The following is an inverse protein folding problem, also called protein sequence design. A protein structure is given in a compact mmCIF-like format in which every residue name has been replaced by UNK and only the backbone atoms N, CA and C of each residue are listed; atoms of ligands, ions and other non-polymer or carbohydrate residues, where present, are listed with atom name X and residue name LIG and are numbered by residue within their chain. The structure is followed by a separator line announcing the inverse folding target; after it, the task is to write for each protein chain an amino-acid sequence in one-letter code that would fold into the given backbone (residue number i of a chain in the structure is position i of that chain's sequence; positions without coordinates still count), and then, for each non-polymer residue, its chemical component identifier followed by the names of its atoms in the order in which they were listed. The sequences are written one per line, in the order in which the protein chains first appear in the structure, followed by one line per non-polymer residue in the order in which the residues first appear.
data_IF_629052953105
#
_entry.id   IF_629052953105
#
_cell.length_a   1.000
_cell.length_b   1.000
_cell.length_c   1.000
_cell.angle_alpha   90.00
_cell.angle_beta   90.00
_cell.angle_gamma   90.00
#
_symmetry.space_group_name_H-M   'P 1'
#
loop_
_entity.id
_entity.type
_entity.pdbx_description
1 polymer ?
#
# COMPACT_ATOMS: atom_id res chain seq x y z
N UNK A 1 -0.46 23.65 5.04
CA UNK A 1 0.22 23.41 6.02
C UNK A 1 -1.12 23.16 6.91
N UNK A 2 -1.08 21.57 7.48
CA UNK A 2 -1.91 21.04 8.14
C UNK A 2 -2.77 22.27 9.47
N UNK A 3 -3.18 22.49 9.61
CA UNK A 3 -3.71 22.97 11.03
C UNK A 3 -4.61 21.81 11.64
N UNK A 4 -3.89 21.34 12.86
CA UNK A 4 -4.82 20.10 13.72
C UNK A 4 -3.69 20.37 15.28
N UNK A 5 -4.82 20.31 15.74
CA UNK A 5 -4.22 20.39 17.09
C UNK A 5 -3.84 19.48 18.17
N UNK A 6 -4.24 18.13 17.42
CA UNK A 6 -4.24 17.02 18.56
C UNK A 6 -4.75 15.53 17.65
N UNK A 7 -3.82 14.78 17.34
CA UNK A 7 -3.90 13.27 16.17
C UNK A 7 -3.62 11.91 17.85
N UNK A 8 -4.83 11.37 18.01
CA UNK A 8 -4.83 9.90 18.60
C UNK A 8 -4.71 9.05 17.47
N UNK A 9 -3.52 7.97 17.41
CA UNK A 9 -3.63 7.01 16.38
C UNK A 9 -3.86 5.52 17.25
N UNK A 10 -5.07 5.14 16.69
CA UNK A 10 -5.70 4.08 17.51
C UNK A 10 -4.60 2.71 16.66
N UNK A 11 -4.18 1.73 17.23
CA UNK A 11 -3.53 0.92 16.96
C UNK A 11 -1.93 1.13 16.12
N UNK A 12 -0.88 0.11 16.83
CA UNK A 12 0.49 0.38 16.70
C UNK A 12 0.89 -0.76 15.72
N UNK A 13 0.32 -1.32 14.67
CA UNK A 13 1.11 -2.25 14.01
C UNK A 13 1.83 -1.89 12.42
N UNK A 14 2.31 -2.65 12.18
CA UNK A 14 2.60 -2.40 10.48
C UNK A 14 1.89 -1.11 10.29
N UNK A 15 1.20 -0.34 9.65
CA UNK A 15 0.21 0.67 9.36
C UNK A 15 0.89 1.75 10.18
N UNK A 16 0.35 1.50 11.66
CA UNK A 16 0.50 2.43 12.40
C UNK A 16 2.05 3.21 12.69
N UNK A 17 2.94 1.94 12.72
CA UNK A 17 4.30 1.99 12.63
C UNK A 17 4.94 2.96 11.48
N UNK A 18 4.48 2.75 10.45
CA UNK A 18 4.69 3.37 9.17
C UNK A 18 4.05 4.75 9.43
N UNK A 19 3.40 5.51 9.76
CA UNK A 19 2.40 6.34 9.22
C UNK A 19 3.47 7.35 10.56
N UNK A 20 4.11 6.84 11.48
CA UNK A 20 5.13 7.69 12.76
C UNK A 20 6.21 8.89 12.13
N UNK A 21 6.91 8.36 11.02
CA UNK A 21 8.10 9.27 10.23
C UNK A 21 6.98 10.76 9.37
N UNK A 22 5.75 10.11 9.20
CA UNK A 22 5.11 11.02 8.69
C UNK A 22 4.66 12.04 9.40
N UNK A 23 4.11 11.75 10.59
CA UNK A 23 3.78 12.51 11.85
C UNK A 23 4.73 13.73 11.77
N UNK A 24 6.03 13.12 12.27
CA UNK A 24 7.36 14.09 12.35
C UNK A 24 7.54 14.68 11.34
N UNK A 25 7.58 14.48 10.08
CA UNK A 25 7.62 15.20 9.19
C UNK A 25 6.29 17.05 9.04
N UNK A 26 5.15 16.11 9.40
CA UNK A 26 3.89 16.73 9.30
C UNK A 26 4.19 18.23 10.68
N UNK A 27 4.71 17.67 11.73
CA UNK A 27 4.01 18.78 12.78
C UNK A 27 5.64 18.49 13.84
N UNK A 28 7.06 18.46 13.12
CA UNK A 28 8.09 18.72 13.39
C UNK A 28 8.14 18.78 15.23
N UNK A 29 8.54 19.50 15.87
CA UNK A 29 8.91 19.29 17.32
C UNK A 29 7.49 19.34 17.96
N UNK A 30 6.30 19.98 17.46
CA UNK A 30 4.79 19.42 17.88
C UNK A 30 4.19 18.13 18.11
N UNK A 31 5.28 16.90 17.15
CA UNK A 31 4.83 15.43 17.21
C UNK A 31 4.79 15.31 19.01
N UNK A 32 5.54 15.42 19.58
CA UNK A 32 5.56 14.92 21.38
C UNK A 32 4.52 15.12 21.65
N UNK A 33 3.67 16.44 21.56
CA UNK A 33 2.70 17.11 22.05
C UNK A 33 1.72 16.32 21.37
N UNK A 34 1.04 16.77 20.17
CA UNK A 34 -0.23 16.63 19.35
C UNK A 34 -0.13 15.39 19.05
N UNK A 35 0.33 14.26 18.74
CA UNK A 35 0.36 13.27 18.86
C UNK A 35 0.09 11.94 20.08
N UNK A 36 -0.73 11.50 19.71
CA UNK A 36 -0.83 10.22 20.63
C UNK A 36 -1.20 9.55 20.19
N UNK A 37 -0.62 7.80 20.87
CA UNK A 37 -0.67 6.09 19.96
C UNK A 37 -0.66 5.14 21.23
N UNK A 38 -1.94 4.90 20.72
CA UNK A 38 -2.48 3.55 21.18
C UNK A 38 -1.99 2.07 20.78
N UNK A 39 -1.74 1.24 22.27
CA UNK A 39 -1.13 0.15 21.77
C UNK A 39 -1.83 -0.82 21.98
N UNK A 40 -2.32 -1.86 21.17
CA UNK A 40 -2.99 -2.80 22.03
C UNK A 40 -2.60 -3.83 23.50
N UNK A 41 -0.82 -4.04 23.48
CA UNK A 41 0.02 -4.72 24.04
C UNK A 41 0.81 -3.84 24.26
N UNK A 42 1.67 -4.24 25.68
CA UNK A 42 3.25 -3.47 25.66
C UNK A 42 4.51 -4.32 24.80
N UNK A 43 4.06 -5.03 23.91
CA UNK A 43 4.88 -5.74 22.92
C UNK A 43 6.13 -4.43 22.39
N UNK A 44 7.32 -4.29 22.50
CA UNK A 44 8.22 -3.44 22.47
C UNK A 44 8.10 -1.91 22.33
N UNK A 45 6.98 -1.72 23.45
CA UNK A 45 6.71 -0.34 24.17
C UNK A 45 8.21 0.38 24.55
N UNK A 46 9.41 -0.23 25.28
CA UNK A 46 10.63 0.37 25.63
C UNK A 46 11.16 0.92 24.33
N UNK A 47 11.29 -0.16 23.27
CA UNK A 47 11.76 0.06 22.23
C UNK A 47 11.71 1.01 21.26
N UNK A 48 9.94 1.19 21.06
CA UNK A 48 9.25 2.51 20.65
C UNK A 48 9.32 3.98 21.41
N UNK A 49 9.10 3.78 22.55
CA UNK A 49 9.64 4.94 23.10
C UNK A 49 10.85 5.50 23.30
N UNK A 50 11.97 4.41 23.11
CA UNK A 50 13.33 5.54 22.42
C UNK A 50 12.88 5.82 21.42
N UNK A 51 12.39 5.10 20.35
CA UNK A 51 12.43 5.77 19.42
C UNK A 51 11.57 6.91 18.42
N UNK A 52 10.96 7.19 19.49
CA UNK A 52 9.89 7.63 18.95
C UNK A 52 9.85 9.38 20.29
N UNK A 53 9.06 10.25 19.92
CA UNK A 53 9.03 11.32 20.60
C UNK A 53 7.18 11.50 21.60
N UNK A 54 6.42 10.35 20.76
CA UNK A 54 5.57 11.05 21.59
C UNK A 54 4.67 10.08 22.21
N UNK A 55 3.80 10.65 22.93
CA UNK A 55 3.27 9.49 24.00
C UNK A 55 2.88 8.50 23.91
N UNK A 56 3.26 7.57 24.07
CA UNK A 56 2.68 5.87 23.67
C UNK A 56 2.20 5.28 24.95
N UNK A 57 0.98 4.60 24.84
CA UNK A 57 -0.25 4.51 25.65
C UNK A 57 -0.76 2.83 25.66
N UNK A 58 -0.76 1.98 26.79
CA UNK A 58 -1.26 0.44 25.97
C UNK A 58 -2.80 0.67 26.88
N UNK A 59 -3.75 0.34 25.64
CA UNK A 59 -4.90 0.05 26.11
C UNK A 59 -5.50 1.55 26.44
N UNK A 60 -6.75 1.79 27.20
CA UNK A 60 -6.92 2.54 27.26
C UNK A 60 -8.03 4.06 26.39
N UNK A 61 -7.73 3.99 25.26
CA UNK A 61 -8.17 4.08 24.33
C UNK A 61 -9.63 5.59 24.30
N UNK A 62 -10.47 5.26 24.95
CA UNK A 62 -11.67 5.78 25.43
C UNK A 62 -10.46 7.37 26.47
N UNK A 63 -9.59 6.90 27.77
CA UNK A 63 -9.28 7.85 28.40
C UNK A 63 -8.35 8.57 27.82
N UNK A 64 -7.56 8.17 26.49
CA UNK A 64 -6.80 9.40 25.78
C UNK A 64 -7.72 9.93 24.85
N UNK A 65 -8.76 9.40 24.25
CA UNK A 65 -10.03 10.44 23.45
C UNK A 65 -10.47 11.78 24.45
N UNK A 66 -10.95 11.27 25.59
CA UNK A 66 -11.35 12.19 26.24
C UNK A 66 -10.38 13.51 26.91
N UNK A 67 -9.22 12.88 27.62
CA UNK A 67 -7.53 13.30 27.58
C UNK A 67 -7.31 14.79 26.59
N UNK A 68 -7.53 14.35 25.46
CA UNK A 68 -6.70 14.53 24.06
C UNK A 68 -7.82 15.52 23.00
N UNK A 69 -8.88 15.04 23.19
CA UNK A 69 -10.30 15.67 22.52
C UNK A 69 -9.66 16.15 20.96
N UNK A 70 -9.30 14.96 20.21
CA UNK A 70 -8.51 15.18 19.15
C UNK A 70 -9.17 15.81 18.07
N UNK A 71 -8.48 16.67 17.05
CA UNK A 71 -8.95 16.79 15.51
C UNK A 71 -8.98 15.72 14.64
N UNK A 72 -8.27 14.75 14.64
CA UNK A 72 -8.23 13.26 13.80
C UNK A 72 -8.02 11.88 14.90
N UNK A 73 -9.04 11.35 14.31
CA UNK A 73 -8.49 9.87 14.94
C UNK A 73 -8.02 8.66 13.73
N UNK A 74 -6.86 8.01 13.76
CA UNK A 74 -6.37 7.36 12.88
C UNK A 74 -7.07 6.04 13.38
N UNK A 75 -7.63 4.89 12.41
CA UNK A 75 -7.91 3.86 12.91
C UNK A 75 -6.98 2.85 11.92
N UNK A 76 -5.94 2.10 12.23
CA UNK A 76 -4.88 1.21 12.07
C UNK A 76 -5.29 0.40 12.54
N UNK A 77 -5.76 -0.34 13.85
CA UNK A 77 -5.93 -1.78 14.09
C UNK A 77 -6.32 -2.63 12.92
N UNK A 78 -6.15 -4.01 13.42
CA UNK A 78 -6.57 -5.37 12.34
C UNK A 78 -8.09 -5.18 12.27
N UNK A 79 -8.58 -5.18 11.00
CA UNK A 79 -10.01 -5.47 10.12
C UNK A 79 -10.86 -5.98 11.17
N UNK A 80 -10.67 -6.88 12.04
CA UNK A 80 -11.39 -7.64 12.96
C UNK A 80 -11.53 -7.41 14.31
N UNK A 81 -10.90 -6.51 14.76
CA UNK A 81 -11.15 -5.36 16.19
C UNK A 81 -11.71 -3.96 15.95
N UNK A 82 -11.58 -3.50 14.98
CA UNK A 82 -12.21 -2.13 14.35
C UNK A 82 -13.74 -2.05 14.49
N UNK A 83 -14.90 -3.29 14.76
CA UNK A 83 -16.10 -3.40 14.86
C UNK A 83 -16.07 -3.08 16.82
N UNK A 84 -15.08 -3.86 17.16
CA UNK A 84 -15.26 -3.71 18.81
C UNK A 84 -15.07 -1.88 19.31
N UNK A 85 -13.63 -1.54 18.83
CA UNK A 85 -13.09 -0.71 19.08
C UNK A 85 -14.50 0.74 19.04
N UNK A 86 -14.96 0.53 17.89
CA UNK A 86 -16.05 1.51 17.27
C UNK A 86 -17.32 1.32 18.53
N UNK A 87 -17.35 0.23 18.57
CA UNK A 87 -18.68 0.32 19.51
C UNK A 87 -18.46 0.82 20.86
N UNK A 88 -16.87 0.00 21.45
CA UNK A 88 -16.80 -0.15 22.69
C UNK A 88 -16.03 1.37 23.42
N UNK A 89 -15.61 2.28 22.46
CA UNK A 89 -14.57 3.16 22.25
C UNK A 89 -15.47 4.55 22.16
N UNK A 90 -15.62 4.41 20.31
CA UNK A 90 -15.96 5.74 20.28
C UNK A 90 -16.93 6.27 19.75
N UNK A 91 -18.20 4.85 19.96
CA UNK A 91 -19.76 5.36 20.10
C UNK A 91 -19.46 6.49 21.58
N UNK A 92 -19.31 5.87 22.76
CA UNK A 92 -19.26 6.86 24.11
C UNK A 92 -18.78 7.90 24.05
N UNK A 93 -17.31 8.28 23.11
CA UNK A 93 -16.98 9.36 23.02
C UNK A 93 -17.21 10.10 22.10
N UNK A 94 -18.02 9.77 21.04
CA UNK A 94 -18.27 10.99 20.04
C UNK A 94 -20.36 11.20 20.60
N UNK A 95 -20.72 10.42 22.04
CA UNK A 95 -21.95 10.68 22.15
C UNK A 95 -21.70 11.79 23.36
N UNK A 96 -20.23 11.37 24.40
CA UNK A 96 -20.10 12.76 25.43
C UNK A 96 -19.36 13.76 24.66
N UNK A 97 -18.76 13.76 23.79
CA UNK A 97 -18.43 14.95 22.68
C UNK A 97 -19.58 16.14 22.39
N UNK A 98 -20.61 15.18 21.94
CA UNK A 98 -21.62 15.90 21.66
C UNK A 98 -22.49 16.25 22.75
N UNK A 99 -22.72 15.84 23.48
CA UNK A 99 -23.61 15.98 24.88
C UNK A 99 -22.59 17.48 25.31
N UNK A 100 -21.40 17.19 25.07
CA UNK A 100 -20.60 18.58 26.08
C UNK A 100 -20.38 19.41 25.14
N UNK A 101 -20.92 19.47 23.48
CA UNK A 101 -20.49 20.45 22.81
C UNK A 101 -18.96 20.56 22.31
N UNK A 102 -18.30 19.28 22.37
CA UNK A 102 -16.72 19.21 21.72
C UNK A 102 -16.83 19.09 20.70
N UNK A 103 -16.15 19.72 19.59
CA UNK A 103 -16.08 19.28 18.14
C UNK A 103 -15.14 18.01 17.70
N UNK A 104 -16.63 17.34 16.97
CA UNK A 104 -16.14 15.84 16.91
C UNK A 104 -14.88 15.83 16.00
N UNK A 105 -14.02 14.70 16.00
CA UNK A 105 -12.74 14.54 15.04
C UNK A 105 -13.38 13.59 13.85
N UNK A 106 -11.95 14.07 13.01
CA UNK A 106 -12.39 13.50 11.78
C UNK A 106 -11.54 11.89 12.15
N UNK A 107 -12.19 11.00 11.22
CA UNK A 107 -11.92 9.70 11.07
C UNK A 107 -10.61 9.22 9.85
N UNK A 108 -9.96 8.96 10.11
CA UNK A 108 -9.01 8.24 9.42
C UNK A 108 -8.58 6.91 9.51
N UNK A 109 -9.23 5.96 8.49
CA UNK A 109 -9.51 4.45 8.78
C UNK A 109 -8.23 4.00 7.46
N UNK A 110 -7.44 3.25 7.95
CA UNK A 110 -6.71 2.72 7.25
C UNK A 110 -6.63 1.11 6.86
N UNK A 111 -7.89 0.84 7.51
CA UNK A 111 -8.10 -0.83 7.22
C UNK A 111 -9.21 -1.06 5.91
N UNK A 112 -9.01 -1.79 4.90
CA UNK A 112 -9.75 -1.81 4.05
C UNK A 112 -11.37 -2.28 4.69
N UNK A 113 -11.53 -2.49 5.41
CA UNK A 113 -12.96 -3.13 5.82
C UNK A 113 -12.55 -2.39 7.72
N UNK A 114 -13.90 -2.08 8.40
CA UNK A 114 -15.11 -2.31 7.19
C UNK A 114 -15.10 -0.84 6.21
N UNK A 115 -15.94 -0.51 5.85
CA UNK A 115 -16.54 0.42 4.87
C UNK A 115 -16.56 1.52 5.40
N UNK A 116 -16.64 2.80 5.44
CA UNK A 116 -16.65 4.10 6.29
C UNK A 116 -18.53 4.13 6.33
N UNK A 117 -19.12 3.61 5.37
CA UNK A 117 -20.27 3.70 5.93
C UNK A 117 -20.75 3.19 7.55
N UNK A 118 -20.21 2.07 7.58
CA UNK A 118 -20.24 1.51 9.08
C UNK A 118 -20.23 2.49 9.83
N UNK A 119 -18.64 3.07 9.81
CA UNK A 119 -19.10 4.34 10.97
C UNK A 119 -19.87 5.18 11.17
N UNK A 120 -20.53 5.22 10.06
CA UNK A 120 -21.76 6.18 10.21
C UNK A 120 -22.53 5.81 10.47
N UNK A 121 -23.03 4.53 10.48
CA UNK A 121 -24.27 3.34 10.50
C UNK A 121 -23.94 3.52 12.53
N UNK A 122 -22.82 3.41 12.88
CA UNK A 122 -22.47 3.54 14.42
C UNK A 122 -22.33 4.87 15.17
N UNK A 123 -21.59 5.95 14.42
CA UNK A 123 -21.50 7.21 15.00
C UNK A 123 -22.12 8.34 14.71
N UNK A 124 -23.16 7.93 13.21
CA UNK A 124 -24.45 9.11 13.18
C UNK A 124 -23.79 9.95 11.99
N UNK A 125 -24.46 10.50 11.60
CA UNK A 125 -24.63 10.89 9.87
C UNK A 125 -23.72 12.62 10.00
N UNK A 126 -23.39 12.80 11.69
CA UNK A 126 -22.37 14.47 11.78
C UNK A 126 -20.96 14.37 11.66
N UNK A 127 -20.45 12.83 11.63
CA UNK A 127 -18.85 12.66 11.41
C UNK A 127 -18.42 12.65 10.16
N UNK A 128 -17.21 12.99 10.19
CA UNK A 128 -16.70 12.83 8.86
C UNK A 128 -15.55 11.52 8.95
N UNK A 129 -15.81 10.70 8.23
CA UNK A 129 -14.68 9.86 8.19
C UNK A 129 -14.38 9.57 6.18
N UNK A 130 -12.71 9.30 6.52
CA UNK A 130 -12.42 9.26 5.07
C UNK A 130 -11.40 7.85 5.03
N UNK A 131 -11.25 7.15 4.01
CA UNK A 131 -10.02 6.03 3.80
C UNK A 131 -9.16 5.70 3.08
N UNK A 132 -8.11 5.41 3.86
CA UNK A 132 -6.85 6.05 3.44
C UNK A 132 -6.09 4.14 3.18
N UNK A 133 -5.36 4.25 1.94
CA UNK A 133 -4.96 2.80 1.31
C UNK A 133 -3.73 3.53 0.77
N UNK A 134 -2.70 3.34 1.65
CA UNK A 134 -1.47 3.87 1.30
C UNK A 134 -0.66 2.83 0.29
N UNK A 135 0.05 3.21 -0.57
CA UNK A 135 0.90 2.23 -1.03
C UNK A 135 2.07 1.56 -0.21
N UNK A 136 2.61 0.51 -0.45
CA UNK A 136 3.72 0.33 0.41
C UNK A 136 4.64 1.27 0.62
N UNK A 137 5.28 1.36 1.85
CA UNK A 137 6.00 2.40 2.21
C UNK A 137 7.45 2.31 3.09
N UNK A 138 8.19 1.43 2.04
CA UNK A 138 9.43 0.88 2.71
C UNK A 138 10.80 2.24 2.69
N UNK A 139 11.20 2.30 3.64
CA UNK A 139 12.64 2.83 3.62
C UNK A 139 13.54 1.87 2.95
N UNK A 140 14.34 1.70 2.12
CA UNK A 140 15.06 0.28 1.41
C UNK A 140 16.19 1.32 0.97
N UNK A 141 16.82 0.45 1.01
CA UNK A 141 18.96 1.11 0.83
C UNK A 141 18.78 2.61 1.53
N UNK A 142 18.04 3.09 2.14
CA UNK A 142 18.17 4.40 3.15
C UNK A 142 17.21 4.94 2.27
N UNK A 143 16.59 4.76 1.24
CA UNK A 143 15.74 5.55 0.41
C UNK A 143 14.05 5.50 0.78
N UNK A 144 14.11 6.50 1.30
CA UNK A 144 12.16 6.97 1.49
C UNK A 144 11.27 6.59 -0.05
N UNK A 145 11.01 5.60 -0.21
CA UNK A 145 9.98 5.26 -1.20
C UNK A 145 8.76 5.93 -1.32
N UNK A 146 8.13 5.84 -0.15
CA UNK A 146 6.91 6.69 0.32
C UNK A 146 6.48 7.91 -0.91
N UNK A 147 7.48 8.67 -0.71
CA UNK A 147 7.03 10.10 -1.37
C UNK A 147 6.23 9.35 -3.07
N UNK A 148 7.23 8.47 -3.80
CA UNK A 148 6.94 8.20 -4.74
C UNK A 148 6.04 6.96 -5.29
N UNK A 149 5.33 6.41 -4.22
CA UNK A 149 4.41 5.57 -4.21
C UNK A 149 2.83 6.45 -4.69
N UNK A 150 2.14 6.22 -4.89
CA UNK A 150 0.31 6.68 -4.84
C UNK A 150 -0.29 6.06 -3.49
N UNK A 151 -1.18 6.74 -2.89
CA UNK A 151 -1.93 6.78 -1.68
C UNK A 151 -3.38 7.05 -1.63
N UNK A 152 -4.11 5.82 -1.82
CA UNK A 152 -5.55 6.41 -2.28
C UNK A 152 -6.71 6.82 -1.25
N UNK A 153 -6.79 7.73 -1.64
CA UNK A 153 -7.66 8.71 -0.48
C UNK A 153 -9.32 8.90 -1.19
N UNK A 154 -10.21 8.12 -0.38
CA UNK A 154 -11.89 7.70 -0.57
C UNK A 154 -12.70 8.43 0.27
N UNK A 155 -13.15 9.45 -0.47
CA UNK A 155 -14.06 9.99 0.41
C UNK A 155 -15.61 9.42 0.44
N UNK A 156 -16.53 9.63 1.73
CA UNK A 156 -17.45 8.75 1.63
C UNK A 156 -18.65 9.46 0.93
N UNK A 157 -19.49 8.62 -0.26
CA UNK A 157 -20.53 9.50 -0.94
C UNK A 157 -21.77 10.16 -0.10
N UNK A 158 -22.02 11.74 -0.46
CA UNK A 158 -22.83 12.11 0.89
C UNK A 158 -22.31 12.73 1.88
N UNK A 159 -21.34 12.44 2.33
CA UNK A 159 -20.40 13.27 3.24
C UNK A 159 -20.19 14.93 3.18
N UNK A 160 -21.12 15.73 3.88
CA UNK A 160 -20.16 17.08 3.37
C UNK A 160 -19.49 17.60 3.88
N UNK A 161 -18.29 17.01 4.12
CA UNK A 161 -17.06 17.20 4.33
C UNK A 161 -16.65 18.47 4.17
N UNK A 162 -16.32 19.15 5.20
CA UNK A 162 -16.19 20.59 5.19
C UNK A 162 -14.51 20.92 4.31
N UNK A 163 -14.52 22.23 3.03
CA UNK A 163 -13.66 22.21 2.15
C UNK A 163 -12.07 22.39 2.71
N UNK A 164 -12.00 22.87 4.40
CA UNK A 164 -10.78 22.96 4.98
C UNK A 164 -10.10 21.51 5.36
N UNK A 165 -11.17 20.87 6.26
CA UNK A 165 -10.99 19.47 6.84
C UNK A 165 -10.66 18.50 5.55
N UNK A 166 -11.49 18.92 4.27
CA UNK A 166 -11.07 17.88 3.24
C UNK A 166 -9.43 18.18 2.73
N UNK A 167 -9.26 19.77 2.62
CA UNK A 167 -7.81 19.84 1.96
C UNK A 167 -7.09 19.21 3.09
N UNK A 168 -7.28 19.21 4.71
CA UNK A 168 -6.44 18.91 5.70
C UNK A 168 -6.18 17.17 5.66
N UNK A 169 -7.40 16.17 4.73
CA UNK A 169 -6.83 15.02 4.69
C UNK A 169 -6.58 14.62 3.34
N UNK A 170 -6.81 15.64 2.36
CA UNK A 170 -5.26 15.61 1.31
C UNK A 170 -4.22 16.17 1.34
N UNK A 171 -4.06 16.50 2.49
CA UNK A 171 -2.44 17.06 2.95
C UNK A 171 -1.40 15.69 3.84
N UNK A 172 -2.88 15.57 4.51
CA UNK A 172 -2.23 13.77 5.32
C UNK A 172 -2.18 13.28 4.17
N UNK A 173 -2.32 12.51 3.28
CA UNK A 173 -2.29 11.65 2.31
C UNK A 173 -0.87 11.92 1.47
N UNK A 174 -0.74 13.24 1.51
CA UNK A 174 0.14 13.29 0.36
C UNK A 174 1.77 13.01 1.34
N UNK A 175 1.71 13.09 2.57
CA UNK A 175 3.02 12.80 3.61
C UNK A 175 3.69 11.45 3.09
N UNK A 176 2.48 10.68 2.83
CA UNK A 176 2.46 9.16 2.55
C UNK A 176 2.94 8.50 1.34
N UNK A 177 2.91 9.66 0.11
CA UNK A 177 3.16 9.35 -1.34
C UNK A 177 2.03 10.36 -2.18
N UNK A 178 2.39 10.39 -3.27
CA UNK A 178 1.09 11.28 -3.96
C UNK A 178 -0.43 10.48 -4.24
N UNK A 179 -1.01 11.80 -3.81
CA UNK A 179 -3.07 11.29 -3.31
C UNK A 179 -3.26 10.86 -4.77
N UNK A 180 -4.33 10.28 -4.85
CA UNK A 180 -4.94 9.61 -5.60
C UNK A 180 -6.76 9.89 -4.87
N UNK A 181 -7.41 10.38 -5.31
CA UNK A 181 -8.76 10.58 -4.96
C UNK A 181 -9.40 9.84 -5.88
N UNK A 182 -9.54 8.37 -5.55
CA UNK A 182 -10.60 7.65 -5.96
C UNK A 182 -11.95 7.42 -5.64
N UNK A 183 -12.79 6.60 -6.66
CA UNK A 183 -14.59 6.75 -5.88
C UNK A 183 -14.97 5.72 -5.34
N UNK A 184 -15.71 5.38 -4.15
CA UNK A 184 -15.90 5.09 -3.28
C UNK A 184 -16.20 3.65 -3.86
N UNK A 185 -16.69 3.44 -4.78
CA UNK A 185 -17.23 2.35 -5.30
C UNK A 185 -16.25 1.44 -5.90
N UNK A 186 -14.71 2.16 -6.26
CA UNK A 186 -13.88 1.81 -7.09
C UNK A 186 -12.64 1.33 -5.76
N UNK A 187 -12.76 1.71 -4.66
CA UNK A 187 -12.05 1.84 -3.35
C UNK A 187 -11.47 0.32 -3.51
N UNK A 188 -12.07 -0.47 -3.64
CA UNK A 188 -12.04 -2.13 -3.59
C UNK A 188 -10.76 -2.25 -4.50
N UNK A 189 -10.90 -1.93 -5.99
CA UNK A 189 -10.32 -2.04 -6.93
C UNK A 189 -9.33 -1.47 -6.68
N UNK A 190 -8.71 -0.28 -6.62
CA UNK A 190 -7.79 0.40 -6.34
C UNK A 190 -6.84 -0.36 -5.27
N UNK A 191 -7.62 -1.14 -4.29
CA UNK A 191 -7.03 -2.07 -3.27
C UNK A 191 -6.15 -3.04 -4.11
N UNK A 192 -7.04 -4.37 -4.83
CA UNK A 192 -6.46 -4.90 -5.96
C UNK A 192 -5.34 -4.81 -6.58
N UNK A 193 -5.45 -3.75 -6.94
CA UNK A 193 -4.07 -3.23 -8.32
C UNK A 193 -2.96 -2.89 -7.10
N UNK A 194 -2.81 -2.21 -5.83
CA UNK A 194 -1.25 -2.41 -5.02
C UNK A 194 -1.27 -3.29 -4.55
N UNK A 195 -2.22 -4.91 -4.45
CA UNK A 195 -1.68 -5.92 -3.88
C UNK A 195 -1.37 -6.78 -5.26
N UNK A 196 -0.79 -6.33 -6.13
CA UNK A 196 -0.24 -7.22 -7.07
C UNK A 196 1.55 -6.70 -6.93
N UNK A 197 1.98 -6.01 -6.05
CA UNK A 197 3.31 -5.19 -5.89
C UNK A 197 4.29 -6.62 -5.99
N UNK A 198 4.07 -7.47 -4.99
CA UNK A 198 4.62 -8.21 -4.09
C UNK A 198 5.20 -9.50 -5.91
N UNK A 199 4.05 -9.44 -6.65
CA UNK A 199 4.17 -10.23 -8.02
C UNK A 199 5.78 -10.13 -8.64
N UNK A 200 5.99 -8.86 -8.51
CA UNK A 200 7.01 -8.30 -9.13
C UNK A 200 8.28 -8.34 -8.97
N UNK A 201 8.45 -8.77 -7.09
CA UNK A 201 9.46 -9.45 -6.42
C UNK A 201 9.40 -10.52 -6.86
N UNK A 202 8.44 -11.72 -7.30
CA UNK A 202 8.40 -13.37 -7.15
C UNK A 202 9.19 -13.23 -8.73
N UNK A 203 8.67 -12.16 -9.62
CA UNK A 203 8.78 -12.22 -11.58
C UNK A 203 10.46 -12.27 -11.16
N UNK A 204 11.15 -11.08 -11.05
CA UNK A 204 12.38 -11.35 -10.54
C UNK A 204 13.28 -12.20 -9.82
N UNK A 205 12.79 -12.86 -8.94
CA UNK A 205 13.11 -13.98 -8.35
C UNK A 205 13.49 -15.36 -9.19
N UNK A 206 12.36 -15.00 -10.16
CA UNK A 206 12.30 -16.44 -11.04
C UNK A 206 12.95 -16.49 -12.33
N UNK A 207 13.15 -15.01 -12.85
CA UNK A 207 14.44 -14.73 -13.55
C UNK A 207 15.88 -15.13 -13.00
N UNK A 208 15.81 -14.33 -12.25
CA UNK A 208 17.32 -14.68 -11.77
C UNK A 208 17.77 -15.84 -10.99
N UNK A 209 16.81 -16.73 -11.06
CA UNK A 209 17.40 -17.93 -10.73
C UNK A 209 17.52 -19.16 -11.50
N UNK A 210 16.77 -18.38 -12.70
CA UNK A 210 16.93 -19.23 -14.57
C UNK A 210 18.05 -18.85 -14.95
N UNK A 211 18.43 -17.28 -14.69
CA UNK A 211 19.91 -16.70 -15.29
C UNK A 211 20.85 -17.90 -13.99
N UNK A 212 20.88 -18.17 -13.05
CA UNK A 212 21.79 -18.26 -12.33
C UNK A 212 21.81 -19.76 -12.59
N UNK A 213 21.41 -20.63 -12.77
CA UNK A 213 20.88 -22.33 -13.30
C UNK A 213 21.96 -22.41 -14.81
N UNK A 214 21.90 -21.41 -15.41
CA UNK A 214 22.09 -21.23 -16.91
C UNK A 214 24.02 -20.73 -16.79
N UNK A 215 24.37 -20.27 -15.30
CA UNK A 215 26.07 -20.08 -14.90
C UNK A 215 25.88 -18.08 -14.77
N UNK A 216 25.19 -17.87 -14.52
CA UNK A 216 25.26 -16.15 -15.21
C UNK A 216 25.08 -15.62 -13.81
N UNK A 217 25.88 -14.71 -13.15
CA UNK A 217 26.00 -14.12 -11.76
C UNK A 217 25.24 -12.79 -11.69
N UNK A 218 23.62 -13.34 -11.59
CA UNK A 218 22.85 -12.41 -11.97
C UNK A 218 22.12 -12.15 -10.72
N UNK A 219 21.77 -11.22 -9.72
CA UNK A 219 21.00 -10.67 -8.34
C UNK A 219 19.74 -10.12 -8.90
N UNK A 220 18.66 -10.77 -7.86
CA UNK A 220 17.17 -10.02 -7.80
C UNK A 220 17.76 -8.73 -8.42
N UNK A 221 18.16 -7.63 -7.66
CA UNK A 221 18.18 -6.80 -7.53
C UNK A 221 19.00 -6.15 -8.80
N UNK A 222 19.86 -6.76 -10.05
CA UNK A 222 20.18 -6.32 -11.15
C UNK A 222 19.05 -7.07 -12.44
N UNK A 223 18.02 -8.07 -12.03
CA UNK A 223 16.74 -8.11 -12.61
C UNK A 223 16.17 -6.99 -12.21
N UNK A 224 15.80 -6.51 -11.32
CA UNK A 224 15.15 -5.04 -10.98
C UNK A 224 15.85 -4.17 -11.67
N UNK A 225 16.31 -3.72 -11.65
CA UNK A 225 17.42 -2.55 -12.41
C UNK A 225 16.93 -2.34 -14.05
N UNK A 226 17.23 -3.76 -14.30
CA UNK A 226 16.83 -4.24 -15.93
C UNK A 226 15.16 -3.65 -16.20
N UNK A 227 14.50 -4.08 -15.55
CA UNK A 227 12.79 -4.49 -15.83
C UNK A 227 12.89 -2.60 -15.50
N UNK A 228 13.52 -1.66 -14.38
CA UNK A 228 12.70 -0.86 -14.38
C UNK A 228 13.08 0.14 -15.52
N UNK A 229 14.84 0.08 -16.02
CA UNK A 229 15.20 0.70 -17.04
C UNK A 229 13.72 0.32 -18.49
N UNK A 230 13.70 -0.83 -18.86
CA UNK A 230 13.13 -0.84 -19.69
C UNK A 230 11.44 -0.26 -19.59
N UNK A 231 11.05 -0.42 -18.35
CA UNK A 231 10.24 0.54 -18.04
C UNK A 231 9.70 1.52 -18.18
N UNK A 232 10.95 2.05 -17.76
CA UNK A 232 10.92 3.90 -18.22
C UNK A 232 11.31 4.17 -19.82
N UNK A 233 11.34 3.52 -20.32
CA UNK A 233 11.40 3.39 -21.66
C UNK A 233 10.59 3.16 -22.39
N UNK A 234 9.19 2.51 -22.10
CA UNK A 234 8.20 2.02 -23.11
C UNK A 234 7.21 2.93 -22.05
N UNK A 235 7.24 3.74 -21.22
CA UNK A 235 6.43 4.55 -20.50
C UNK A 235 6.89 5.76 -21.02
N UNK A 236 8.22 6.16 -22.03
CA UNK A 236 8.78 7.60 -22.01
C UNK A 236 9.26 8.37 -21.05
N UNK A 237 9.76 7.86 -20.16
CA UNK A 237 10.07 8.43 -19.04
C UNK A 237 10.00 7.87 -17.94
N UNK A 238 10.61 8.47 -16.52
CA UNK A 238 10.52 8.16 -15.21
C UNK A 238 9.93 9.07 -14.61
N UNK A 239 9.15 8.78 -13.35
CA UNK A 239 8.87 9.62 -12.61
C UNK A 239 9.70 9.76 -10.62
N UNK A 240 10.20 8.35 -11.05
CA UNK A 240 10.63 7.97 -9.90
C UNK A 240 12.96 8.24 -9.88
N UNK A 241 12.93 9.53 -8.99
CA UNK A 241 14.53 9.88 -9.28
C UNK A 241 15.38 9.50 -8.63
N UNK A 242 14.73 8.03 -7.68
CA UNK A 242 15.68 8.09 -6.39
C UNK A 242 16.53 6.84 -7.02
N UNK A 243 16.13 6.05 -8.02
CA UNK A 243 16.95 4.85 -8.41
C UNK A 243 17.49 4.79 -9.56
N UNK A 244 18.14 4.84 -10.30
CA UNK A 244 18.82 4.33 -11.30
C UNK A 244 18.32 2.81 -12.11
N UNK A 245 17.74 2.58 -13.23
CA UNK A 245 18.09 1.20 -14.21
C UNK A 245 18.51 1.35 -14.97
N UNK A 246 19.41 0.17 -14.81
CA UNK A 246 20.63 -0.72 -15.71
C UNK A 246 20.02 -1.89 -16.28
N UNK A 247 20.82 -1.55 -17.69
CA UNK A 247 20.81 -3.08 -18.34
C UNK A 247 21.74 -3.81 -18.64
N UNK A 248 22.76 -2.98 -17.99
CA UNK A 248 23.97 -3.60 -17.89
C UNK A 248 23.99 -4.74 -17.16
N UNK A 249 23.59 -4.96 -16.13
CA UNK A 249 23.83 -5.71 -15.24
C UNK A 249 23.01 -7.21 -15.00
N UNK A 250 22.50 -7.51 -16.72
CA UNK A 250 21.79 -8.75 -16.73
C UNK A 250 22.94 -9.16 -18.22
N UNK A 251 22.05 -10.37 -18.39
CA UNK A 251 23.36 -10.24 -20.22
C UNK A 251 21.94 -9.70 -21.39
N UNK A 252 22.40 -9.57 -22.27
CA UNK A 252 21.69 -9.18 -22.97
C UNK A 252 20.82 -9.75 -23.72
N UNK A 253 21.56 -10.83 -23.93
CA UNK A 253 20.24 -11.94 -24.41
C UNK A 253 18.98 -11.88 -23.71
N UNK A 254 18.79 -11.97 -22.60
CA UNK A 254 17.44 -11.93 -21.55
C UNK A 254 16.73 -10.19 -21.70
N UNK A 255 17.28 -9.22 -22.12
CA UNK A 255 16.28 -7.71 -22.42
C UNK A 255 15.28 -8.18 -23.03
N UNK A 256 15.38 -9.01 -24.02
CA UNK A 256 14.02 -8.86 -25.02
C UNK A 256 12.62 -9.43 -24.16
N UNK A 257 13.06 -10.93 -23.37
CA UNK A 257 12.46 -11.26 -22.53
C UNK A 257 11.66 -10.63 -21.06
N UNK A 258 13.16 -9.67 -20.47
CA UNK A 258 12.45 -9.20 -19.46
C UNK A 258 11.54 -8.04 -20.15
N UNK A 259 11.53 -7.19 -21.35
CA UNK A 259 10.89 -5.96 -22.05
C UNK A 259 9.63 -7.10 -21.92
N UNK A 260 9.57 -7.79 -22.85
CA UNK A 260 7.93 -8.68 -23.22
C UNK A 260 7.30 -8.85 -21.73
N UNK A 261 8.06 -9.08 -21.02
CA UNK A 261 7.07 -9.14 -19.67
C UNK A 261 6.82 -8.17 -18.49
N UNK A 262 7.76 -7.59 -18.76
CA UNK A 262 7.64 -6.29 -18.12
C UNK A 262 6.34 -5.36 -18.57
N UNK A 263 5.96 -5.59 -20.01
CA UNK A 263 5.25 -5.25 -20.63
C UNK A 263 3.54 -5.61 -20.21
N UNK A 264 3.93 -6.88 -20.48
CA UNK A 264 2.51 -7.14 -20.66
C UNK A 264 2.22 -7.42 -19.04
N UNK A 265 2.87 -7.58 -17.96
CA UNK A 265 2.36 -7.52 -16.33
C UNK A 265 1.68 -6.18 -16.50
N UNK A 266 2.58 -5.12 -16.51
CA UNK A 266 1.97 -3.79 -16.59
C UNK A 266 0.51 -3.59 -17.25
N UNK A 267 0.58 -4.28 -18.35
CA UNK A 267 -0.52 -4.43 -19.27
C UNK A 267 -1.31 -5.22 -18.40
N UNK A 268 -1.34 -6.36 -18.43
CA UNK A 268 -2.51 -6.67 -17.65
C UNK A 268 -3.28 -6.28 -16.31
N UNK A 269 -2.36 -5.99 -15.61
CA UNK A 269 -3.25 -5.25 -14.54
C UNK A 269 -3.37 -3.94 -14.79
N UNK A 270 -3.17 -3.41 -15.65
CA UNK A 270 -3.43 -1.97 -16.08
C UNK A 270 -5.12 -2.54 -16.83
N UNK A 271 -5.45 -3.32 -17.43
CA UNK A 271 -6.34 -3.94 -18.43
C UNK A 271 -7.62 -4.20 -17.31
N UNK A 272 -6.68 -4.83 -16.41
CA UNK A 272 -8.11 -4.78 -14.95
C UNK A 272 -8.96 -3.79 -14.39
N UNK A 273 -7.69 -3.16 -14.37
CA UNK A 273 -8.35 -1.74 -13.49
C UNK A 273 -9.25 -1.09 -14.35
N UNK A 274 -9.20 -0.93 -15.42
CA UNK A 274 -10.25 -0.21 -16.67
C UNK A 274 -11.55 -1.15 -16.33
N UNK A 275 -11.47 -2.63 -16.38
CA UNK A 275 -12.19 -3.41 -16.51
C UNK A 275 -13.38 -3.42 -16.06
N UNK A 276 -12.77 -3.17 -14.63
CA UNK A 276 -14.13 -2.71 -13.47
C UNK A 276 -14.54 -1.17 -13.24
N UNK A 277 -14.12 -0.89 -14.45
CA UNK A 277 -14.54 1.11 -14.18
C UNK A 277 -13.80 1.79 -13.57
N UNK A 278 -12.51 2.02 -13.61
CA UNK A 278 -12.04 2.66 -13.23
C UNK A 278 -11.50 3.28 -14.28
N UNK A 279 -11.53 4.98 -14.21
CA UNK A 279 -11.17 5.73 -15.32
C UNK A 279 -9.56 5.76 -16.19
N UNK A 280 -9.39 5.49 -17.28
CA UNK A 280 -8.21 4.75 -17.45
C UNK A 280 -7.17 5.57 -17.29
N UNK A 281 -7.04 7.06 -17.55
CA UNK A 281 -6.29 8.37 -17.18
C UNK A 281 -5.39 7.90 -16.02
N UNK A 282 -6.72 7.93 -14.61
CA UNK A 282 -6.46 8.13 -13.38
C UNK A 282 -5.70 6.63 -13.37
N UNK A 283 -6.40 5.17 -13.69
CA UNK A 283 -5.83 4.04 -13.70
C UNK A 283 -4.29 4.43 -14.06
N UNK A 284 -3.56 4.32 -15.45
CA UNK A 284 -2.70 4.64 -15.15
C UNK A 284 -1.52 5.59 -14.64
N UNK A 285 -1.98 6.63 -14.11
CA UNK A 285 -1.31 7.66 -13.48
C UNK A 285 -0.67 6.78 -11.70
N UNK A 286 -2.20 6.54 -11.15
CA UNK A 286 -1.48 5.56 -10.00
C UNK A 286 -1.17 4.14 -10.19
N UNK A 287 -1.19 3.36 -11.21
CA UNK A 287 -0.62 1.60 -11.92
C UNK A 287 0.87 2.40 -12.05
N UNK A 288 1.31 3.43 -12.75
CA UNK A 288 2.38 3.84 -12.98
C UNK A 288 3.45 3.93 -11.75
N UNK A 289 2.61 5.05 -10.83
CA UNK A 289 3.69 5.33 -10.10
C UNK A 289 4.15 4.20 -9.06
N UNK A 290 2.79 3.82 -8.85
CA UNK A 290 2.67 2.29 -7.90
C UNK A 290 4.13 1.12 -8.72
N UNK A 291 3.94 0.66 -10.23
CA UNK A 291 4.84 -0.12 -10.46
C UNK A 291 6.05 0.31 -10.87
N UNK A 292 6.50 1.40 -10.68
CA UNK A 292 7.84 2.29 -11.55
C UNK A 292 8.41 2.39 -9.37
N UNK A 293 7.71 2.78 -8.50
CA UNK A 293 8.09 2.62 -7.12
C UNK A 293 8.68 1.06 -6.46
N UNK A 294 7.41 0.20 -7.28
CA UNK A 294 7.89 -1.43 -6.75
C UNK A 294 9.28 -1.71 -7.35
N UNK A 295 9.77 -1.41 -8.69
CA UNK A 295 11.18 -2.08 -9.59
C UNK A 295 12.13 -1.06 -8.76
N UNK A 296 11.93 -0.02 -8.34
CA UNK A 296 13.18 1.12 -7.44
C UNK A 296 12.78 -0.01 -6.22
N UNK A 297 11.92 -0.38 -5.36
CA UNK A 297 12.18 -1.55 -4.00
C UNK A 297 13.07 -2.53 -4.61
N UNK A 298 12.49 -3.42 -5.79
CA UNK A 298 13.50 -4.50 -6.02
C UNK A 298 15.25 -3.97 -6.89
N UNK A 299 15.03 -2.79 -7.19
CA UNK A 299 16.49 -2.35 -7.71
C UNK A 299 17.53 -2.10 -6.30
N UNK A 300 16.89 -1.53 -5.51
CA UNK A 300 17.37 -0.96 -4.54
C UNK A 300 17.45 -2.05 -3.00
N UNK A 301 16.74 -3.56 -2.73
CA UNK A 301 16.59 -4.03 -1.69
C UNK A 301 17.53 -5.26 -2.33
N UNK A 302 17.75 -5.53 -1.42
CA UNK A 302 18.57 -7.44 -1.33
C UNK A 302 17.34 -8.45 -1.48
N UNK A 303 17.74 -9.72 -1.67
CA UNK A 303 16.38 -10.45 -1.97
C UNK A 303 16.25 -10.86 -0.19
N UNK A 304 16.55 -10.71 0.68
CA UNK A 304 16.43 -11.12 1.96
C UNK A 304 15.42 -9.85 2.57
N UNK A 305 15.72 -8.60 2.44
CA UNK A 305 14.86 -7.68 2.53
C UNK A 305 13.58 -7.68 1.80
N UNK A 306 13.70 -8.09 0.24
CA UNK A 306 12.23 -8.37 -0.17
C UNK A 306 11.53 -9.54 0.17
N UNK A 307 12.16 -10.68 0.80
CA UNK A 307 11.80 -12.00 1.33
C UNK A 307 10.70 -10.86 2.87
N UNK A 308 11.50 -10.41 3.63
CA UNK A 308 11.38 -10.14 5.23
C UNK A 308 9.84 -8.93 5.13
N UNK A 309 10.22 -8.11 3.67
CA UNK A 309 9.33 -7.30 3.06
C UNK A 309 7.82 -7.93 3.07
N UNK A 310 7.83 -8.97 1.94
CA UNK A 310 6.54 -9.85 1.75
C UNK A 310 5.94 -10.35 3.11
N UNK A 311 7.12 -10.90 4.16
CA UNK A 311 6.50 -11.53 5.37
C UNK A 311 5.97 -11.14 6.17
N UNK A 312 5.81 -9.05 6.08
CA UNK A 312 5.23 -8.09 6.85
C UNK A 312 4.29 -7.52 6.40
N UNK A 313 4.22 -7.99 4.71
CA UNK A 313 2.80 -7.29 4.25
C UNK A 313 1.73 -8.44 3.70
N UNK A 314 2.21 -9.79 3.67
CA UNK A 314 1.27 -10.83 3.22
C UNK A 314 0.78 -11.48 4.68
N UNK A 315 0.05 -10.49 5.29
CA UNK A 315 -0.95 -11.28 6.72
C UNK A 315 -2.01 -12.59 6.49
N UNK A 316 -1.53 -13.04 7.06
CA UNK A 316 -2.54 -14.68 6.63
C UNK A 316 -3.85 -14.20 6.26
N UNK A 317 -4.40 -14.82 5.35
CA UNK A 317 -5.99 -14.69 4.62
C UNK A 317 -5.88 -13.53 4.39
N UNK A 318 -4.58 -12.44 4.18
CA UNK A 318 -4.96 -11.35 3.51
C UNK A 318 -5.32 -11.29 2.03
N UNK A 319 -4.66 -10.18 1.14
CA UNK A 319 -4.89 -10.44 0.00
C UNK A 319 -3.48 -10.58 -0.68
N UNK A 320 -2.58 -9.75 0.08
CA UNK A 320 -1.36 -10.24 -0.40
C UNK A 320 -0.71 -11.30 -0.50
N UNK A 321 -1.27 -12.19 0.67
CA UNK A 321 -0.44 -13.42 0.61
C UNK A 321 -1.49 -14.81 -0.58
N UNK A 322 -3.24 -14.55 -1.11
CA UNK A 322 -3.46 -14.51 -1.96
C UNK A 322 -2.62 -14.48 -3.21
N UNK A 323 -2.58 -13.48 -3.68
CA UNK A 323 -1.60 -12.88 -4.77
C UNK A 323 -0.65 -14.05 -4.74
N UNK A 324 0.11 -13.90 -3.74
CA UNK A 324 1.04 -14.63 -4.08
C UNK A 324 0.92 -16.31 -4.20
N UNK A 325 -0.20 -16.94 -3.41
CA UNK A 325 -0.29 -17.90 -3.56
C UNK A 325 -0.69 -18.61 -4.82
N UNK A 326 -1.42 -17.96 -5.73
CA UNK A 326 -1.97 -17.92 -7.02
C UNK A 326 -0.38 -17.74 -8.35
N UNK A 327 0.37 -16.58 -7.86
CA UNK A 327 1.49 -16.58 -8.53
C UNK A 327 2.54 -17.49 -8.28
N UNK A 328 2.92 -18.04 -7.57
CA UNK A 328 3.71 -19.51 -6.93
C UNK A 328 3.16 -20.78 -7.67
N UNK A 329 1.49 -20.55 -7.61
CA UNK A 329 0.80 -22.06 -8.00
C UNK A 329 0.84 -22.45 -9.46
N UNK A 330 0.40 -21.19 -10.28
CA UNK A 330 0.54 -21.32 -11.20
C UNK A 330 1.49 -20.32 -12.62
N UNK A 331 2.18 -19.44 -12.07
CA UNK A 331 3.06 -18.82 -13.05
C UNK A 331 4.65 -18.63 -12.41
N UNK A 332 4.89 -19.05 -11.40
CA UNK A 332 6.55 -18.86 -11.27
C UNK A 332 7.02 -20.07 -11.68
N UNK A 333 6.93 -21.35 -12.11
CA UNK A 333 7.32 -22.37 -12.51
C UNK A 333 7.60 -22.06 -14.38
N UNK A 334 6.60 -22.08 -14.66
CA UNK A 334 6.07 -21.46 -16.14
C UNK A 334 7.02 -20.23 -16.46
N UNK A 335 7.43 -19.23 -15.85
CA UNK A 335 7.79 -17.78 -16.15
C UNK A 335 9.30 -18.58 -15.92
N UNK A 336 10.23 -18.79 -15.07
CA UNK A 336 11.48 -19.56 -14.80
C UNK A 336 12.09 -20.50 -15.92
N UNK A 337 10.91 -21.02 -16.40
CA UNK A 337 11.23 -21.87 -17.47
C UNK A 337 11.39 -21.30 -19.08
N UNK A 338 10.20 -20.49 -18.87
CA UNK A 338 10.15 -19.64 -20.25
C UNK A 338 11.26 -18.77 -20.35
N UNK A 339 12.21 -18.07 -19.27
CA UNK A 339 13.34 -17.27 -19.45
C UNK A 339 14.53 -18.17 -19.39
N UNK A 340 14.70 -19.19 -19.31
CA UNK A 340 15.51 -20.40 -19.96
C UNK A 340 15.65 -20.82 -20.93
N UNK A 341 14.58 -21.09 -21.56
CA UNK A 341 13.82 -21.75 -23.39
C UNK A 341 14.63 -20.25 -24.17
N UNK A 342 14.25 -18.83 -23.36
CA UNK A 342 14.58 -17.51 -24.26
C UNK A 342 16.32 -17.69 -24.59
N UNK A 343 16.97 -17.33 -23.59
CA UNK A 343 18.29 -17.57 -22.75
C UNK A 343 18.94 -19.15 -24.00
N UNK A 344 18.29 -19.58 -24.28
CA UNK A 344 18.74 -20.99 -24.93
C UNK A 344 18.47 -20.93 -26.67
N UNK A 345 17.86 -20.01 -26.32
CA UNK A 345 17.71 -19.39 -28.02
C UNK A 345 15.90 -19.91 -28.67
N UNK A 346 15.23 -20.19 -27.85
CA UNK A 346 13.82 -20.23 -27.72
C UNK A 346 13.21 -19.13 -27.87
N UNK A 347 11.50 -19.44 -28.36
CA UNK A 347 11.02 -18.24 -28.86
C UNK A 347 10.15 -18.02 -27.97
N UNK A 348 9.47 -16.64 -27.11
CA UNK A 348 8.82 -16.87 -25.98
C UNK A 348 7.60 -15.55 -26.36
N UNK A 349 7.68 -14.94 -27.57
CA UNK A 349 6.58 -14.53 -27.87
C UNK A 349 4.87 -14.83 -27.48
N UNK A 350 4.39 -16.29 -27.53
CA UNK A 350 3.52 -16.98 -27.16
C UNK A 350 3.46 -16.56 -25.28
N UNK A 351 4.57 -16.44 -24.91
CA UNK A 351 4.14 -16.34 -23.34
C UNK A 351 3.93 -14.62 -22.93
N UNK A 352 3.94 -13.87 -23.25
CA UNK A 352 3.65 -12.37 -22.85
C UNK A 352 2.08 -12.32 -23.06
N UNK A 353 1.33 -13.09 -23.73
CA UNK A 353 -0.08 -13.55 -23.45
C UNK A 353 -0.47 -14.03 -21.95
N UNK A 354 0.87 -15.10 -22.25
CA UNK A 354 0.11 -15.56 -20.74
C UNK A 354 0.53 -15.25 -19.45
N UNK A 355 1.36 -14.04 -19.65
CA UNK A 355 1.76 -13.37 -18.56
C UNK A 355 1.17 -12.09 -18.55
N UNK A 356 0.21 -11.36 -19.30
CA UNK A 356 -0.67 -10.41 -19.14
C UNK A 356 -1.99 -11.07 -18.51
N UNK A 357 -2.18 -12.37 -19.45
CA UNK A 357 -3.28 -13.06 -18.86
C UNK A 357 -3.49 -13.30 -17.01
N UNK A 358 -2.18 -13.59 -17.03
CA UNK A 358 -1.93 -14.20 -15.81
C UNK A 358 -1.63 -12.78 -14.48
N UNK A 359 -1.35 -11.61 -15.01
CA UNK A 359 -1.44 -10.52 -14.21
C UNK A 359 -2.95 -10.11 -13.90
N UNK A 360 -3.88 -10.05 -15.46
CA UNK A 360 -5.18 -9.48 -15.68
C UNK A 360 -6.02 -10.87 -14.12
N UNK A 361 -5.51 -12.06 -14.35
CA UNK A 361 -6.25 -13.05 -13.65
C UNK A 361 -6.50 -13.03 -12.18
N UNK A 362 -4.98 -12.63 -11.65
CA UNK A 362 -4.39 -12.66 -10.51
C UNK A 362 -5.05 -11.38 -9.61
N UNK A 363 -5.05 -10.33 -10.34
CA UNK A 363 -6.01 -9.06 -9.80
C UNK A 363 -7.20 -9.30 -9.47
N UNK A 364 -8.14 -10.19 -10.83
CA UNK A 364 -9.04 -10.84 -10.27
C UNK A 364 -9.43 -11.72 -8.80
N UNK A 365 -8.60 -12.60 -9.07
CA UNK A 365 -8.73 -13.23 -7.66
C UNK A 365 -8.67 -12.34 -6.58
N UNK A 366 -7.77 -11.97 -6.37
CA UNK A 366 -7.44 -10.86 -5.70
C UNK A 366 -8.51 -9.80 -4.88
N UNK A 367 -9.07 -9.13 -5.68
CA UNK A 367 -10.48 -8.28 -5.89
C UNK A 367 -11.44 -9.51 -5.60
N UNK A 368 -11.60 -10.18 -5.65
CA UNK A 368 -12.90 -11.10 -5.33
C UNK A 368 -12.50 -11.85 -3.83
N UNK A 369 -11.51 -11.62 -3.55
CA UNK A 369 -10.73 -12.29 -2.25
C UNK A 369 -11.49 -11.04 -1.32
N UNK A 370 -11.23 -9.88 -1.73
CA UNK A 370 -11.26 -8.68 -1.11
C UNK A 370 -12.60 -8.20 -0.57
N UNK A 371 -13.46 -8.75 -1.86
CA UNK A 371 -15.52 -8.66 -1.70
C UNK A 371 -15.77 -9.83 -0.83
N UNK A 372 -14.96 -10.72 -0.31
CA UNK A 372 -15.17 -11.85 0.47
C UNK A 372 -14.66 -11.08 1.84
N UNK A 373 -13.56 -10.46 2.21
CA UNK A 373 -13.21 -9.63 3.72
C UNK A 373 -14.14 -8.69 3.95
N UNK A 374 -15.00 -8.22 2.55
CA UNK A 374 -15.65 -6.78 2.89
C UNK A 374 -16.87 -7.44 3.40
N UNK A 375 -17.20 -8.97 3.27
CA UNK A 375 -18.80 -9.21 3.41
C UNK A 375 -19.50 -9.33 2.08
N UNK A 376 -19.16 -8.61 1.22
CA UNK A 376 -19.90 -8.20 0.23
C UNK A 376 -20.22 -9.13 -1.19
N UNK A 377 -20.34 -10.63 -0.80
CA UNK A 377 -20.78 -11.49 -1.23
C UNK A 377 -22.12 -12.24 -0.71
#
# INVERSE_FOLDING_TARGET
MIKTNSVVVVGMGFIGGFLLPGYKMLLGDRVATDVSVIKATDRDLEKLRAEYPFRITVGNTLKVLREKKPDIVVMCPPPAEIPVIIKDTLVPYFNEARAAGIPLPDIYTFGPVPDPQYYYDCLGPDIHCVKYLPSMMETVGGVHLQKYGGSFLVFTPGDPFPPDRRQRAIDFSDLFGRTFIIPHDQSLYALAAKNTAHTLFEISYAVSEALEELGHNTSTANVGAAMLSLYREFMGGGRVDVCEGSLKEVPEAILPFLRGVTEAWYKGILTYIVSVGCEEGLARDFHGANFESLLCTVRLATRKELEESTANHATKGGVNEKAIEVFMACFYGPLRKAARLHMEGGTSESFYDVAEGMAYTINQTVHRHAYRLAGKF
#
